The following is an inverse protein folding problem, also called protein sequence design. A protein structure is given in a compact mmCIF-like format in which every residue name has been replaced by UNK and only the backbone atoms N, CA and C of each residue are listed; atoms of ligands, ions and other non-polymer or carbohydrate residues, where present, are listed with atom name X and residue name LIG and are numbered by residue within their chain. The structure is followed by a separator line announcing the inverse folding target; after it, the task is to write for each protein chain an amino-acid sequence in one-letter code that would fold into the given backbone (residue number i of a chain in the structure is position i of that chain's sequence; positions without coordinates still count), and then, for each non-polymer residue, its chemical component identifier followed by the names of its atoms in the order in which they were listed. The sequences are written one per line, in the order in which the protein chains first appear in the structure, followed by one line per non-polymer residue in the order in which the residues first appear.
data_IF_269288790257
#
_entry.id   IF_269288790257
#
_cell.length_a   1.000
_cell.length_b   1.000
_cell.length_c   1.000
_cell.angle_alpha   90.00
_cell.angle_beta   90.00
_cell.angle_gamma   90.00
#
_symmetry.space_group_name_H-M   'P 1'
#
loop_
_entity.id
_entity.type
_entity.pdbx_description
1 polymer ?
#
# COMPACT_ATOMS: atom_id res chain seq x y z
N UNK A 1 -43.62 -2.86 -69.49
CA UNK A 1 -42.44 -1.68 -69.04
C UNK A 1 -42.14 -2.06 -67.54
N UNK A 2 -41.50 -3.15 -67.33
CA UNK A 2 -40.20 -3.61 -68.06
C UNK A 2 -38.79 -2.44 -67.28
N UNK A 3 -38.41 -2.82 -66.17
CA UNK A 3 -36.81 -2.41 -65.94
C UNK A 3 -36.84 -2.61 -64.28
N UNK A 4 -36.13 -3.83 -63.62
CA UNK A 4 -34.83 -4.20 -63.76
C UNK A 4 -33.93 -3.31 -63.79
N UNK A 5 -33.47 -3.57 -62.32
CA UNK A 5 -32.24 -3.56 -61.65
C UNK A 5 -31.71 -4.29 -60.44
N UNK A 6 -30.73 -5.42 -60.48
CA UNK A 6 -30.40 -5.90 -59.83
C UNK A 6 -29.45 -5.34 -58.70
N UNK A 7 -29.21 -6.67 -57.46
CA UNK A 7 -28.20 -5.91 -56.43
C UNK A 7 -26.83 -5.63 -56.94
N UNK A 8 -26.00 -5.46 -56.29
CA UNK A 8 -24.43 -5.61 -56.74
C UNK A 8 -23.85 -6.20 -55.94
N UNK A 9 -23.10 -7.06 -56.44
CA UNK A 9 -22.20 -8.61 -55.86
C UNK A 9 -21.06 -7.19 -56.04
N UNK A 10 -20.32 -7.57 -54.93
CA UNK A 10 -18.89 -6.87 -54.64
C UNK A 10 -17.89 -7.42 -53.52
N UNK A 11 -16.82 -8.00 -55.03
CA UNK A 11 -16.25 -9.20 -53.96
C UNK A 11 -15.58 -8.89 -53.06
N UNK A 12 -15.17 -9.58 -52.12
CA UNK A 12 -13.88 -10.12 -51.55
C UNK A 12 -12.85 -9.34 -51.13
N UNK A 13 -12.74 -9.45 -49.66
CA UNK A 13 -11.68 -9.26 -49.14
C UNK A 13 -11.60 -9.84 -47.60
N UNK A 14 -11.87 -11.65 -47.74
CA UNK A 14 -11.55 -12.49 -46.06
C UNK A 14 -9.54 -11.92 -45.97
N UNK A 15 -9.35 -10.92 -44.60
CA UNK A 15 -8.51 -10.60 -44.08
C UNK A 15 -8.60 -12.53 -43.31
N UNK A 16 -8.02 -12.92 -44.10
CA UNK A 16 -6.89 -13.68 -43.23
C UNK A 16 -5.95 -14.10 -42.35
N UNK A 17 -6.38 -13.02 -41.32
CA UNK A 17 -5.79 -12.88 -39.95
C UNK A 17 -5.26 -14.38 -39.54
N UNK A 18 -4.45 -15.13 -40.30
CA UNK A 18 -3.48 -15.60 -39.99
C UNK A 18 -3.24 -15.86 -38.02
N UNK A 19 -3.81 -16.29 -37.62
CA UNK A 19 -3.82 -16.85 -35.75
C UNK A 19 -2.74 -17.64 -36.22
N UNK A 20 -1.68 -16.77 -35.74
CA UNK A 20 -0.67 -17.62 -35.15
C UNK A 20 -1.07 -17.65 -33.80
N UNK A 21 -1.69 -19.25 -33.59
CA UNK A 21 -2.05 -20.28 -32.40
C UNK A 21 -1.03 -20.56 -31.98
N UNK A 22 -0.80 -19.83 -30.50
CA UNK A 22 0.18 -19.81 -29.26
C UNK A 22 0.01 -21.77 -29.59
N UNK A 23 1.18 -22.23 -30.11
CA UNK A 23 1.20 -23.74 -30.05
C UNK A 23 0.44 -24.33 -28.68
N UNK A 24 -0.40 -24.62 -28.22
CA UNK A 24 -0.54 -25.28 -26.83
C UNK A 24 -0.40 -26.43 -26.93
N UNK A 25 1.30 -26.47 -26.08
CA UNK A 25 2.16 -27.52 -25.01
C UNK A 25 0.65 -28.21 -25.13
N UNK A 26 0.31 -29.30 -25.52
CA UNK A 26 -0.47 -30.29 -25.49
C UNK A 26 -0.03 -30.78 -24.08
N UNK A 27 -0.44 -30.60 -22.48
CA UNK A 27 -0.15 -31.63 -21.56
C UNK A 27 -0.79 -32.72 -21.88
N UNK A 28 0.24 -33.84 -21.79
CA UNK A 28 -0.62 -35.28 -21.87
C UNK A 28 -0.60 -35.22 -20.56
N UNK A 29 -2.13 -35.78 -20.27
CA UNK A 29 -2.23 -36.04 -18.87
C UNK A 29 -2.90 -37.47 -18.75
N UNK A 30 -2.76 -38.17 -19.50
CA UNK A 30 -3.21 -39.44 -20.24
C UNK A 30 -2.07 -40.22 -20.29
N UNK A 31 -1.60 -41.12 -20.60
CA UNK A 31 -0.86 -42.23 -21.56
C UNK A 31 -1.82 -43.43 -22.30
N UNK A 32 -1.57 -43.97 -23.32
CA UNK A 32 -2.10 -45.05 -24.57
C UNK A 32 -2.44 -45.80 -23.55
N UNK A 33 -2.10 -46.90 -22.84
CA UNK A 33 -2.36 -47.57 -22.10
C UNK A 33 -3.21 -47.38 -20.99
N UNK A 34 -3.38 -46.22 -20.46
CA UNK A 34 -4.05 -45.59 -19.01
C UNK A 34 -5.80 -45.42 -19.93
N UNK A 35 -5.80 -44.81 -21.57
CA UNK A 35 -6.71 -44.48 -22.14
C UNK A 35 -7.40 -45.88 -22.65
N UNK A 36 -7.01 -46.81 -22.50
CA UNK A 36 -7.62 -48.51 -22.93
C UNK A 36 -7.74 -48.68 -21.83
N UNK A 37 -7.59 -48.30 -20.41
CA UNK A 37 -7.91 -49.42 -19.00
C UNK A 37 -9.14 -48.45 -18.80
N UNK A 38 -9.01 -47.39 -19.22
CA UNK A 38 -10.70 -46.38 -19.24
C UNK A 38 -11.61 -47.20 -19.64
N UNK A 39 -11.97 -47.62 -20.83
CA UNK A 39 -12.76 -48.23 -20.99
C UNK A 39 -13.07 -49.60 -20.85
N UNK A 40 -12.48 -50.07 -19.86
CA UNK A 40 -12.91 -51.17 -18.94
C UNK A 40 -13.56 -51.42 -17.77
N UNK A 41 -13.96 -50.16 -17.20
CA UNK A 41 -14.71 -49.81 -15.76
C UNK A 41 -14.67 -48.33 -15.86
N UNK A 42 -16.62 -47.82 -14.76
CA UNK A 42 -16.30 -46.86 -14.70
C UNK A 42 -15.60 -46.44 -13.38
N UNK A 43 -15.05 -47.26 -12.64
CA UNK A 43 -13.79 -46.91 -12.01
C UNK A 43 -12.73 -46.40 -11.99
N UNK A 44 -12.39 -46.85 -13.24
CA UNK A 44 -10.97 -46.86 -13.96
C UNK A 44 -11.26 -45.18 -14.35
N UNK A 45 -12.04 -44.83 -15.17
CA UNK A 45 -12.35 -43.62 -15.67
C UNK A 45 -12.48 -42.48 -14.69
N UNK A 46 -13.09 -43.01 -13.50
CA UNK A 46 -12.88 -41.56 -12.09
C UNK A 46 -11.61 -41.72 -11.83
N UNK A 47 -11.03 -42.42 -11.61
CA UNK A 47 -9.13 -42.07 -11.54
C UNK A 47 -8.76 -41.62 -12.44
N UNK A 48 -8.80 -41.59 -13.66
CA UNK A 48 -8.03 -40.68 -14.55
C UNK A 48 -8.94 -39.12 -14.55
N UNK A 49 -10.00 -39.05 -14.52
CA UNK A 49 -11.06 -37.60 -13.72
C UNK A 49 -10.36 -36.99 -13.05
N UNK A 50 -9.79 -37.94 -11.87
CA UNK A 50 -8.88 -37.77 -10.22
C UNK A 50 -7.51 -36.67 -11.10
N UNK A 51 -7.08 -37.56 -11.58
CA UNK A 51 -5.59 -37.28 -12.31
C UNK A 51 -5.85 -36.23 -12.49
N UNK A 52 -6.75 -36.21 -13.50
CA UNK A 52 -6.57 -34.75 -14.73
C UNK A 52 -7.30 -33.19 -13.65
N UNK A 53 -8.14 -33.46 -12.87
CA UNK A 53 -8.44 -32.55 -11.81
C UNK A 53 -7.15 -32.29 -10.67
N UNK A 54 -6.63 -33.09 -10.69
CA UNK A 54 -5.79 -32.72 -9.77
C UNK A 54 -4.45 -31.63 -10.20
N UNK A 55 -4.20 -32.70 -11.17
CA UNK A 55 -3.43 -31.66 -12.24
C UNK A 55 -3.64 -30.41 -13.06
N UNK A 56 -5.04 -30.06 -12.80
CA UNK A 56 -5.09 -29.00 -13.52
C UNK A 56 -5.44 -28.08 -12.10
N UNK A 57 -5.78 -28.30 -11.09
CA UNK A 57 -5.45 -27.68 -9.53
C UNK A 57 -4.23 -27.37 -9.67
N UNK A 58 -3.45 -28.19 -9.44
CA UNK A 58 -1.67 -27.61 -9.26
C UNK A 58 -1.54 -26.71 -10.12
N UNK A 59 -1.86 -27.19 -11.66
CA UNK A 59 -1.36 -25.79 -12.54
C UNK A 59 -2.22 -24.35 -12.28
N UNK A 60 -3.33 -24.80 -11.94
CA UNK A 60 -4.46 -23.21 -11.60
C UNK A 60 -3.70 -22.47 -10.43
N UNK A 61 -3.15 -23.36 -9.32
CA UNK A 61 -1.96 -22.85 -7.95
C UNK A 61 -1.04 -22.06 -8.35
N UNK A 62 0.01 -22.85 -9.79
CA UNK A 62 1.13 -22.05 -10.16
C UNK A 62 0.93 -20.57 -10.56
N UNK A 63 -0.07 -20.93 -11.65
CA UNK A 63 -0.65 -20.06 -12.38
C UNK A 63 -0.72 -18.95 -11.42
N UNK A 64 -1.92 -18.76 -10.72
CA UNK A 64 -2.25 -18.04 -9.26
C UNK A 64 -0.79 -17.81 -8.53
N UNK A 65 -0.04 -18.31 -8.16
CA UNK A 65 1.07 -17.68 -7.67
C UNK A 65 2.09 -16.80 -8.37
N UNK A 66 2.56 -17.11 -9.40
CA UNK A 66 2.99 -16.18 -10.75
C UNK A 66 2.13 -14.96 -10.94
N UNK A 67 0.97 -15.02 -11.22
CA UNK A 67 0.31 -14.14 -11.54
C UNK A 67 0.42 -13.15 -10.02
N UNK A 68 0.19 -13.71 -9.09
CA UNK A 68 0.04 -12.66 -7.47
C UNK A 68 1.24 -12.25 -7.56
N UNK A 69 3.02 -12.70 -7.80
CA UNK A 69 3.88 -12.28 -7.83
C UNK A 69 4.16 -11.65 -8.45
N UNK A 70 3.67 -11.64 -9.96
CA UNK A 70 4.26 -10.69 -10.73
C UNK A 70 3.30 -9.15 -10.54
N UNK A 71 2.09 -9.46 -10.09
CA UNK A 71 0.91 -8.14 -9.72
C UNK A 71 1.43 -7.54 -8.84
N UNK A 72 2.37 -7.90 -7.26
CA UNK A 72 2.91 -7.78 -6.44
C UNK A 72 3.71 -5.87 -6.69
N UNK A 73 4.26 -5.64 -7.05
CA UNK A 73 4.61 -4.73 -7.51
C UNK A 73 4.32 -3.76 -7.78
N UNK A 74 3.39 -4.11 -8.81
CA UNK A 74 1.73 -2.72 -9.60
C UNK A 74 1.26 -2.38 -8.31
N UNK A 75 0.74 -3.48 -7.33
CA UNK A 75 0.54 -3.27 -6.15
C UNK A 75 1.10 -2.43 -5.31
N UNK A 76 2.33 -2.84 -4.66
CA UNK A 76 3.05 -2.04 -3.80
C UNK A 76 3.50 -0.62 -4.63
N UNK A 77 3.62 -0.45 -5.73
CA UNK A 77 4.01 1.10 -6.80
C UNK A 77 2.65 2.15 -6.29
N UNK A 78 1.56 1.40 -6.28
CA UNK A 78 0.32 2.11 -6.53
C UNK A 78 0.13 2.54 -4.84
N UNK A 79 0.42 1.65 -3.92
CA UNK A 79 0.22 1.70 -2.63
C UNK A 79 1.08 2.90 -2.00
N UNK A 80 2.57 3.07 -2.41
CA UNK A 80 3.73 4.01 -2.41
C UNK A 80 2.75 5.10 -2.78
N UNK A 81 2.43 5.11 -4.12
CA UNK A 81 2.32 6.21 -4.70
C UNK A 81 1.08 7.04 -3.91
N UNK A 82 -0.11 6.41 -3.25
CA UNK A 82 -0.89 7.05 -2.38
C UNK A 82 -0.63 7.70 -1.23
N UNK A 83 0.38 6.43 -0.63
CA UNK A 83 1.09 6.79 0.44
C UNK A 83 1.98 8.16 0.91
N UNK A 84 2.30 8.49 -0.71
CA UNK A 84 3.14 10.03 -0.37
C UNK A 84 2.29 10.96 -0.72
N UNK A 85 1.42 10.58 -1.68
CA UNK A 85 0.24 11.76 -1.81
C UNK A 85 -0.53 11.76 -1.02
N UNK A 86 -0.94 11.04 0.13
CA UNK A 86 -1.56 11.52 1.08
C UNK A 86 -0.43 12.31 2.13
N UNK A 87 0.66 12.06 2.52
CA UNK A 87 1.66 12.56 3.27
C UNK A 87 2.05 13.98 2.56
N UNK A 88 2.21 14.35 1.35
CA UNK A 88 2.22 15.43 0.48
C UNK A 88 1.26 16.58 0.95
N UNK A 89 -0.26 16.21 0.52
CA UNK A 89 -1.55 16.75 1.41
C UNK A 89 -1.21 17.26 2.82
N UNK A 90 -1.12 16.27 3.34
CA UNK A 90 -1.06 16.42 5.09
C UNK A 90 0.38 17.52 5.10
N UNK A 91 1.28 17.28 4.78
CA UNK A 91 2.28 18.41 5.34
C UNK A 91 1.90 19.90 4.79
N UNK A 92 1.74 19.83 3.22
CA UNK A 92 1.25 21.24 2.51
C UNK A 92 -0.32 21.99 3.46
N UNK A 93 -0.80 20.98 4.10
CA UNK A 93 -1.90 21.65 4.92
C UNK A 93 -1.36 22.16 5.98
N UNK A 94 -0.54 21.21 6.57
CA UNK A 94 0.80 21.73 8.27
C UNK A 94 1.08 22.76 8.00
N UNK A 95 1.90 22.83 6.04
CA UNK A 95 2.58 24.36 6.02
C UNK A 95 1.73 25.84 6.06
N UNK A 96 0.32 25.29 5.51
CA UNK A 96 -0.51 26.37 5.51
C UNK A 96 -1.14 26.80 6.86
N UNK A 97 -0.95 26.14 8.50
CA UNK A 97 -1.23 25.92 8.85
C UNK A 97 -0.29 26.00 9.97
N UNK A 98 0.49 26.60 10.37
CA UNK A 98 2.08 26.43 11.00
C UNK A 98 1.59 26.50 12.47
N UNK A 99 0.43 26.90 12.85
CA UNK A 99 -0.39 26.83 14.73
C UNK A 99 -0.09 25.25 15.03
N UNK A 100 -0.69 24.31 13.66
CA UNK A 100 -1.35 22.79 13.80
C UNK A 100 -0.05 21.87 13.74
N UNK A 101 1.21 22.81 13.11
CA UNK A 101 2.46 21.98 13.57
C UNK A 101 3.55 20.85 14.51
N UNK A 102 2.68 21.82 15.82
CA UNK A 102 3.50 21.28 16.92
C UNK A 102 2.59 19.90 17.46
N UNK A 103 0.92 20.01 17.23
CA UNK A 103 -0.23 19.61 17.54
C UNK A 103 0.00 18.53 16.15
N UNK A 104 0.64 18.12 15.31
CA UNK A 104 0.20 17.41 13.97
C UNK A 104 -0.55 15.95 14.47
N UNK A 105 0.22 15.26 15.59
CA UNK A 105 -0.56 14.28 16.10
C UNK A 105 -1.83 14.43 16.45
N UNK A 106 -2.38 15.29 16.89
CA UNK A 106 -3.52 15.29 18.01
C UNK A 106 -4.35 15.82 16.35
N UNK A 107 -3.76 16.67 15.44
CA UNK A 107 -4.45 16.95 14.16
C UNK A 107 -5.05 15.34 13.61
N UNK A 108 -3.58 14.78 13.45
CA UNK A 108 -4.30 13.21 12.52
C UNK A 108 -5.03 12.38 13.43
N UNK A 109 -5.21 12.59 14.73
CA UNK A 109 -6.35 11.70 15.84
C UNK A 109 -7.63 11.98 15.04
N UNK A 110 -8.11 13.57 15.04
CA UNK A 110 -8.99 14.28 14.41
C UNK A 110 -9.69 13.86 13.40
N UNK A 111 -8.60 14.13 12.16
CA UNK A 111 -8.62 13.51 11.03
C UNK A 111 -8.77 12.06 10.95
N UNK A 112 -9.07 11.01 11.62
CA UNK A 112 -9.23 9.68 11.44
C UNK A 112 -10.31 9.99 12.22
N UNK A 113 -11.19 10.48 13.41
CA UNK A 113 -12.38 10.25 13.70
C UNK A 113 -13.13 10.69 12.42
N UNK A 114 -12.74 12.36 12.07
CA UNK A 114 -13.78 12.99 11.09
C UNK A 114 -14.04 11.54 9.64
N UNK A 115 -12.86 11.01 9.66
CA UNK A 115 -12.84 10.37 7.86
C UNK A 115 -13.99 8.96 8.72
N UNK A 116 -14.07 8.60 9.46
CA UNK A 116 -14.34 7.03 10.01
C UNK A 116 -15.93 7.65 10.32
N UNK A 117 -16.59 9.16 10.53
CA UNK A 117 -17.74 9.57 10.74
C UNK A 117 -18.17 9.83 9.50
N UNK A 118 -17.22 10.86 8.13
CA UNK A 118 -17.73 10.80 7.27
C UNK A 118 -16.67 10.36 6.28
N UNK A 119 -17.16 9.52 5.66
CA UNK A 119 -15.87 8.47 4.43
C UNK A 119 -16.50 9.05 3.03
N UNK A 120 -17.56 9.38 2.82
CA UNK A 120 -17.50 10.15 1.47
C UNK A 120 -16.97 12.00 1.45
N UNK A 121 -16.16 12.27 2.48
CA UNK A 121 -15.61 13.61 2.41
C UNK A 121 -14.05 13.66 1.46
N UNK A 122 -13.99 14.67 0.43
CA UNK A 122 -12.77 14.66 0.16
C UNK A 122 -11.86 15.18 0.71
N UNK A 123 -10.68 14.75 0.64
CA UNK A 123 -9.31 14.94 1.64
C UNK A 123 -9.14 16.44 2.22
N UNK A 124 -9.33 17.34 1.33
CA UNK A 124 -9.02 18.83 1.49
C UNK A 124 -10.12 19.33 2.62
N UNK A 125 -11.54 18.87 1.99
CA UNK A 125 -12.66 19.02 2.94
C UNK A 125 -12.62 18.07 4.54
N UNK A 126 -11.90 17.13 4.46
CA UNK A 126 -11.00 16.74 5.76
C UNK A 126 -10.56 17.44 6.52
N UNK A 127 -9.32 17.85 6.28
CA UNK A 127 -8.22 18.33 6.42
C UNK A 127 -8.90 20.06 7.42
N UNK A 128 -9.88 20.46 6.49
CA UNK A 128 -9.91 21.46 6.49
C UNK A 128 -11.30 21.47 7.93
N UNK A 129 -11.69 20.48 8.10
CA UNK A 129 -12.60 20.36 9.14
C UNK A 129 -12.36 19.86 10.17
N UNK A 130 -10.65 18.77 9.92
CA UNK A 130 -10.16 18.80 11.05
C UNK A 130 -8.91 19.44 12.14
N UNK A 131 -8.79 20.61 11.19
CA UNK A 131 -8.16 21.74 11.41
C UNK A 131 -9.09 22.73 12.48
N UNK A 132 -10.49 23.30 12.00
CA UNK A 132 -11.67 23.60 12.80
C UNK A 132 -11.51 23.25 14.32
N UNK A 133 -11.87 22.41 13.99
CA UNK A 133 -12.16 21.08 15.28
C UNK A 133 -11.10 20.98 16.22
N UNK A 134 -9.46 21.02 15.53
CA UNK A 134 -8.32 20.47 16.22
C UNK A 134 -8.25 22.11 17.22
N UNK A 135 -8.68 23.51 16.68
CA UNK A 135 -8.37 24.54 16.91
C UNK A 135 -9.45 25.04 18.18
N UNK A 136 -10.88 24.36 18.08
CA UNK A 136 -12.19 24.27 18.66
C UNK A 136 -10.97 23.71 20.20
N UNK A 137 -11.20 22.25 20.29
CA UNK A 137 -10.68 21.65 21.51
C UNK A 137 -9.88 22.02 21.97
N UNK A 138 -8.76 22.60 21.31
CA UNK A 138 -7.52 22.81 21.84
C UNK A 138 -7.77 25.19 22.20
N UNK A 139 -8.51 25.15 22.19
CA UNK A 139 -9.14 27.19 21.98
C UNK A 139 -7.34 27.72 21.51
N UNK A 140 -7.30 27.30 20.10
CA UNK A 140 -6.16 27.85 19.13
C UNK A 140 -7.02 28.95 18.19
N UNK A 141 -6.45 30.05 18.18
CA UNK A 141 -6.83 30.85 17.05
C UNK A 141 -5.73 30.59 16.21
N UNK A 142 -6.70 30.92 14.92
CA UNK A 142 -5.34 30.53 13.85
C UNK A 142 -4.52 31.95 13.40
N UNK A 143 -4.38 32.61 14.22
CA UNK A 143 -3.23 33.31 14.48
C UNK A 143 -2.47 33.74 15.44
N UNK A 144 -2.38 32.40 16.22
CA UNK A 144 -1.52 32.07 17.53
C UNK A 144 -0.50 32.20 17.38
N UNK A 145 0.28 31.53 16.02
CA UNK A 145 1.40 31.95 15.71
C UNK A 145 2.43 32.87 15.46
N UNK A 146 1.43 34.61 15.48
CA UNK A 146 2.15 35.80 15.52
C UNK A 146 2.75 35.93 17.75
N UNK A 147 2.14 35.42 18.30
CA UNK A 147 2.55 35.52 19.64
C UNK A 147 3.58 35.08 19.96
N UNK A 148 4.85 34.22 18.93
CA UNK A 148 5.70 33.80 19.38
C UNK A 148 6.85 34.77 18.94
N UNK A 149 6.43 35.50 17.99
CA UNK A 149 7.94 36.14 16.89
C UNK A 149 7.81 38.06 17.27
N UNK A 150 6.68 38.60 18.86
CA UNK A 150 7.30 39.65 18.74
C UNK A 150 7.10 39.99 20.53
N UNK A 151 7.76 39.15 21.42
CA UNK A 151 8.44 39.58 22.56
C UNK A 151 9.54 40.40 22.40
N UNK A 152 9.60 41.49 22.27
CA UNK A 152 10.76 42.25 22.07
C UNK A 152 11.15 42.65 23.91
N UNK A 153 12.26 41.79 24.30
CA UNK A 153 12.85 42.52 25.23
C UNK A 153 12.29 43.41 26.51
N UNK A 154 11.50 42.47 27.23
CA UNK A 154 11.82 43.35 28.62
C UNK A 154 13.01 43.26 29.15
N UNK A 155 13.68 43.99 29.88
CA UNK A 155 14.80 43.72 30.45
C UNK A 155 14.22 42.97 31.33
N UNK A 156 15.62 41.40 31.74
CA UNK A 156 15.19 40.32 32.25
C UNK A 156 15.47 40.90 33.75
N UNK A 157 15.16 41.10 34.85
CA UNK A 157 15.28 41.94 36.55
C UNK A 157 16.60 40.75 36.85
N UNK A 158 17.58 41.16 36.95
CA UNK A 158 18.63 40.60 37.33
C UNK A 158 19.10 39.84 38.69
N UNK A 159 18.37 38.10 38.45
CA UNK A 159 18.18 37.23 39.81
C UNK A 159 19.86 37.72 40.57
N UNK A 160 19.95 37.53 41.61
CA UNK A 160 21.47 37.80 42.09
C UNK A 160 21.89 36.50 41.99
N UNK A 161 23.29 36.55 41.72
CA UNK A 161 24.45 35.61 41.23
C UNK A 161 24.54 34.45 42.87
N UNK A 162 23.57 33.34 42.36
CA UNK A 162 24.25 32.30 43.72
C UNK A 162 25.12 31.74 43.31
N UNK A 163 26.46 31.63 44.51
CA UNK A 163 27.52 31.14 44.67
C UNK A 163 27.72 30.01 43.54
N UNK A 164 29.13 30.01 43.14
CA UNK A 164 30.32 28.60 42.93
C UNK A 164 29.65 27.40 44.16
N UNK A 165 29.62 26.66 43.68
CA UNK A 165 29.34 25.04 44.75
C UNK A 165 29.37 24.36 44.05
N UNK A 166 29.91 23.15 44.01
CA UNK A 166 30.11 22.21 42.73
C UNK A 166 29.64 20.85 43.32
N UNK A 167 29.51 19.93 42.06
CA UNK A 167 28.58 18.20 42.96
C UNK A 167 28.39 18.18 41.44
N UNK A 168 29.06 16.76 41.35
CA UNK A 168 28.71 16.10 40.14
C UNK A 168 26.90 15.17 40.15
N UNK A 169 27.34 14.86 38.68
CA UNK A 169 26.11 13.93 38.62
C UNK A 169 25.79 13.25 37.12
N UNK A 170 26.56 12.59 36.71
CA UNK A 170 26.48 11.83 35.50
C UNK A 170 25.00 10.58 34.97
N UNK A 171 24.96 10.60 34.14
CA UNK A 171 23.71 9.37 34.01
C UNK A 171 22.42 10.28 33.70
N UNK A 172 21.95 9.93 33.25
CA UNK A 172 21.38 8.69 31.68
C UNK A 172 21.21 8.76 30.75
N UNK A 173 21.82 8.43 29.51
CA UNK A 173 20.67 8.01 28.29
C UNK A 173 19.88 7.05 28.65
N UNK A 174 18.69 8.23 28.01
CA UNK A 174 17.76 7.29 27.74
C UNK A 174 17.35 6.78 26.02
N UNK A 175 17.83 6.09 26.23
CA UNK A 175 17.51 5.34 25.06
C UNK A 175 17.07 3.91 25.28
N UNK A 176 15.48 3.54 24.94
CA UNK A 176 14.96 2.16 24.46
C UNK A 176 13.44 2.70 24.16
N UNK A 177 13.55 2.59 22.61
CA UNK A 177 12.54 2.45 21.39
C UNK A 177 12.67 2.52 20.22
N UNK A 178 14.09 3.30 19.71
CA UNK A 178 14.43 3.39 18.50
C UNK A 178 14.54 1.44 17.88
N UNK A 179 15.72 0.89 19.59
CA UNK A 179 16.48 -0.29 19.29
C UNK A 179 15.45 -1.29 18.88
N UNK A 180 14.39 -1.27 19.82
CA UNK A 180 13.48 -2.20 19.94
C UNK A 180 12.84 -2.36 18.10
N UNK A 181 12.42 -1.36 17.72
CA UNK A 181 11.88 -1.36 16.69
C UNK A 181 12.78 -2.02 15.49
N UNK A 182 14.21 -1.74 15.73
CA UNK A 182 15.01 -2.34 14.75
C UNK A 182 15.34 -3.64 14.72
N UNK A 183 15.21 -4.19 16.29
CA UNK A 183 15.29 -5.95 16.80
C UNK A 183 14.12 -6.58 15.94
N UNK A 184 13.00 -5.72 16.04
CA UNK A 184 11.81 -6.50 15.47
C UNK A 184 11.68 -6.02 13.95
N UNK A 185 12.34 -5.07 13.26
CA UNK A 185 12.60 -4.92 11.90
C UNK A 185 13.50 -6.15 11.25
N UNK A 186 14.68 -6.34 12.23
CA UNK A 186 15.82 -7.75 12.11
C UNK A 186 15.47 -9.12 12.42
N UNK A 187 14.61 -9.50 13.11
CA UNK A 187 13.73 -10.62 13.46
C UNK A 187 12.93 -11.08 12.69
N UNK A 188 11.94 -9.87 11.47
CA UNK A 188 10.86 -9.98 11.00
C UNK A 188 11.59 -10.44 9.05
N UNK A 189 12.94 -9.69 9.12
CA UNK A 189 13.56 -10.11 7.97
C UNK A 189 14.48 -10.96 8.16
N UNK A 190 14.69 -11.57 8.89
CA UNK A 190 15.72 -12.58 8.64
C UNK A 190 17.01 -13.26 8.22
N UNK A 191 17.63 -11.95 8.85
CA UNK A 191 19.05 -11.78 8.62
C UNK A 191 19.55 -12.59 10.26
N UNK A 192 19.81 -13.87 9.49
CA UNK A 192 20.77 -15.30 10.02
C UNK A 192 22.14 -15.13 9.25
N UNK A 193 22.83 -13.79 9.47
CA UNK A 193 24.00 -13.68 8.95
C UNK A 193 24.80 -14.09 10.06
N UNK A 194 25.44 -15.99 9.85
CA UNK A 194 26.47 -15.89 10.42
C UNK A 194 27.41 -16.35 11.76
N UNK A 195 26.96 -17.50 12.36
CA UNK A 195 27.93 -18.01 13.13
C UNK A 195 28.71 -19.24 12.14
N UNK A 196 29.94 -18.34 12.24
CA UNK A 196 31.06 -19.59 11.65
C UNK A 196 32.76 -18.61 11.57
N UNK A 197 33.13 -19.25 12.77
CA UNK A 197 34.40 -19.29 12.00
C UNK A 197 35.69 -17.78 12.46
N UNK A 198 35.93 -17.99 13.68
CA UNK A 198 37.50 -18.28 13.98
C UNK A 198 37.64 -17.12 15.43
#
# INVERSE_FOLDING_TARGET
EESGAKPKEGDGKASDKESAGKKSESVEFVTEKELENVLESADSFNIILNKVANAAALAGEQRGYERAVRDTPKLVSKLTGEQITARDTARDFLDANPDLKPIRSFVGMITNELQAQHPDWDTKTLFEKAGEETRKRLSLSKDASKLNKDEGAEEDPSLPKRGAGGGGGTRSTKGSGLTELRKDIGDLVGYAEGSSNR
#
